data_IF_733423976654
#
_entry.id   IF_733423976654
#
_cell.length_a   1.000
_cell.length_b   1.000
_cell.length_c   1.000
_cell.angle_alpha   90.00
_cell.angle_beta   90.00
_cell.angle_gamma   90.00
#
_symmetry.space_group_name_H-M   'P 1'
#
loop_
_entity.id
_entity.type
_entity.pdbx_description
1 polymer ?
#
# COMPACT_ATOMS: atom_id res chain seq x y z
N UNK A 1 25.98 0.47 -8.84
CA UNK A 1 25.49 1.65 -8.24
C UNK A 1 23.81 0.99 -7.99
N UNK A 2 22.87 1.43 -7.08
CA UNK A 2 21.76 1.35 -6.59
C UNK A 2 20.83 1.83 -7.49
N UNK A 3 19.62 1.54 -7.67
CA UNK A 3 18.41 2.64 -8.56
C UNK A 3 18.55 3.53 -7.47
N UNK A 4 17.72 4.44 -8.03
CA UNK A 4 16.88 5.98 -7.11
C UNK A 4 16.00 5.14 -6.78
N UNK A 5 15.86 5.92 -5.49
CA UNK A 5 14.80 5.96 -4.72
C UNK A 5 13.36 5.78 -5.82
N UNK A 6 12.47 5.34 -5.27
CA UNK A 6 11.22 6.03 -5.71
C UNK A 6 10.90 6.90 -4.47
N UNK A 7 9.65 7.49 -5.38
CA UNK A 7 8.73 8.54 -4.15
C UNK A 7 8.21 7.71 -2.65
N UNK A 8 7.50 5.87 -2.81
CA UNK A 8 7.68 5.83 -1.96
C UNK A 8 8.51 5.08 -0.81
N UNK A 9 9.44 5.16 -1.79
CA UNK A 9 10.75 5.00 -0.98
C UNK A 9 11.04 5.95 0.00
N UNK A 10 11.31 7.46 -0.53
CA UNK A 10 11.85 8.39 -0.15
C UNK A 10 10.59 8.68 1.04
N UNK A 11 9.23 8.48 0.55
CA UNK A 11 8.28 8.69 1.90
C UNK A 11 8.53 7.73 3.46
N UNK A 12 9.14 6.46 3.00
CA UNK A 12 9.12 5.65 3.84
C UNK A 12 10.41 6.57 4.75
N UNK A 13 11.45 6.69 4.41
CA UNK A 13 12.89 7.10 4.52
C UNK A 13 12.50 8.47 5.17
N UNK A 14 11.38 9.23 5.18
CA UNK A 14 11.19 10.09 5.74
C UNK A 14 12.28 11.51 5.00
N UNK A 15 12.60 11.03 4.01
CA UNK A 15 12.96 12.36 3.22
C UNK A 15 11.71 13.11 2.32
N UNK A 16 10.38 12.79 2.20
CA UNK A 16 9.97 13.38 1.60
C UNK A 16 8.87 13.99 2.77
N UNK A 17 8.15 15.12 3.15
CA UNK A 17 7.03 14.72 3.95
C UNK A 17 5.85 14.45 4.08
N UNK A 18 5.79 13.31 4.57
CA UNK A 18 3.86 13.17 4.35
C UNK A 18 3.43 12.45 5.52
N UNK A 19 1.85 12.84 5.70
CA UNK A 19 1.54 12.69 7.13
C UNK A 19 1.01 11.06 6.66
N UNK A 20 1.64 10.56 7.58
CA UNK A 20 2.04 9.12 7.96
C UNK A 20 0.55 8.85 9.07
N UNK A 21 -0.30 8.01 8.83
CA UNK A 21 -1.60 7.60 9.86
C UNK A 21 -0.89 6.16 9.92
N UNK A 22 0.44 5.43 9.91
CA UNK A 22 0.51 3.93 10.98
C UNK A 22 2.33 4.61 10.32
N UNK A 23 2.95 4.00 11.14
CA UNK A 23 3.98 3.61 11.19
C UNK A 23 5.05 2.35 11.79
N UNK A 24 5.56 1.28 11.40
CA UNK A 24 6.32 0.59 12.53
C UNK A 24 7.54 -0.07 11.39
N UNK A 25 8.40 -1.14 12.38
CA UNK A 25 9.56 -1.29 11.99
C UNK A 25 9.56 -2.10 10.30
N UNK A 26 8.17 -2.36 9.61
CA UNK A 26 8.30 -3.06 8.54
C UNK A 26 7.92 -1.94 7.13
N UNK A 27 6.90 -1.18 7.53
CA UNK A 27 5.94 -0.37 7.18
C UNK A 27 5.85 0.79 7.27
N UNK A 28 5.13 1.83 6.53
CA UNK A 28 4.41 3.02 6.81
C UNK A 28 3.16 3.13 6.05
N UNK A 29 2.18 4.33 6.01
CA UNK A 29 0.24 4.13 5.52
C UNK A 29 0.31 5.39 5.59
N UNK A 30 -0.29 6.39 4.47
CA UNK A 30 -0.44 7.15 4.35
C UNK A 30 -1.61 7.79 3.62
N UNK A 31 -2.90 8.55 3.31
CA UNK A 31 -3.97 8.55 2.46
C UNK A 31 -3.03 9.26 1.15
N UNK A 32 -3.68 8.37 -0.10
CA UNK A 32 -3.73 8.26 -1.73
C UNK A 32 -3.85 9.93 -1.60
N UNK A 33 -3.27 10.87 -2.52
CA UNK A 33 -3.47 11.96 -2.90
C UNK A 33 -4.33 12.75 -4.11
N UNK A 34 -4.77 11.09 -4.59
CA UNK A 34 -5.82 11.27 -5.34
C UNK A 34 -6.50 10.32 -5.44
N UNK A 35 -7.34 10.30 -4.22
CA UNK A 35 -8.22 9.17 -4.09
C UNK A 35 -9.21 8.64 -4.85
N UNK A 36 -9.40 7.19 -4.93
CA UNK A 36 -10.02 6.37 -5.90
C UNK A 36 -11.12 6.22 -4.90
N UNK A 37 -11.53 6.86 -3.95
CA UNK A 37 -12.74 6.24 -2.81
C UNK A 37 -12.54 7.35 -1.70
N UNK A 38 -13.54 7.52 -1.00
CA UNK A 38 -13.48 8.46 0.02
C UNK A 38 -12.41 7.81 1.08
N UNK A 39 -12.53 6.55 1.71
CA UNK A 39 -11.27 6.25 2.02
C UNK A 39 -9.96 5.53 1.18
N UNK A 40 -8.96 6.16 0.99
CA UNK A 40 -7.80 5.60 -0.24
C UNK A 40 -6.61 5.72 0.78
N UNK A 41 -6.01 4.73 1.24
CA UNK A 41 -4.43 4.66 1.85
C UNK A 41 -3.62 3.63 1.31
N UNK A 42 -2.30 3.98 1.14
CA UNK A 42 -1.52 3.16 0.90
C UNK A 42 -0.64 2.63 1.98
N UNK A 43 -0.84 1.66 1.67
CA UNK A 43 0.39 0.98 2.72
C UNK A 43 1.79 0.10 2.06
N UNK A 44 3.19 0.70 2.51
CA UNK A 44 4.10 0.49 1.82
C UNK A 44 4.99 -0.04 2.35
N UNK A 45 6.05 -1.33 2.19
CA UNK A 45 6.77 -1.42 3.17
C UNK A 45 8.43 -0.80 2.51
N UNK A 46 8.93 -1.35 3.65
CA UNK A 46 10.16 -0.23 4.11
C UNK A 46 11.24 -0.69 2.85
N UNK A 47 10.86 -2.20 3.07
CA UNK A 47 11.79 -3.12 2.20
C UNK A 47 11.62 -2.37 0.85
N UNK A 48 12.35 -2.27 -0.55
CA UNK A 48 11.96 -1.72 -1.65
C UNK A 48 11.76 -3.44 -2.84
N UNK A 49 10.93 -3.37 -2.44
CA UNK A 49 10.12 -4.60 -3.37
C UNK A 49 9.54 -4.28 -4.24
N UNK A 50 9.95 -3.96 -5.36
CA UNK A 50 9.21 -3.60 -6.40
C UNK A 50 7.75 -3.95 -6.64
N UNK A 51 7.43 -5.10 -6.76
CA UNK A 51 6.55 -6.04 -6.88
C UNK A 51 6.13 -7.19 -6.64
N UNK A 52 4.93 -7.73 -6.55
CA UNK A 52 4.80 -9.03 -5.97
C UNK A 52 5.41 -10.28 -6.52
N UNK A 53 5.21 -10.15 -7.71
CA UNK A 53 5.98 -11.11 -8.71
C UNK A 53 7.58 -11.12 -8.41
N UNK A 54 7.75 -10.19 -8.35
CA UNK A 54 9.41 -10.26 -7.58
C UNK A 54 9.71 -10.50 -5.96
N UNK A 55 8.75 -10.58 -5.48
CA UNK A 55 8.98 -10.56 -3.82
C UNK A 55 9.57 -12.49 -3.84
N UNK A 56 10.31 -12.71 -2.55
CA UNK A 56 10.71 -13.86 -2.68
C UNK A 56 10.41 -14.49 -1.08
N UNK A 57 10.63 -15.82 -0.64
CA UNK A 57 10.40 -16.42 0.68
C UNK A 57 10.91 -15.44 1.27
N UNK A 58 11.91 -14.62 1.22
CA UNK A 58 12.43 -13.78 2.30
C UNK A 58 11.64 -12.75 2.93
N UNK A 59 10.41 -12.13 2.07
CA UNK A 59 9.89 -11.17 1.92
C UNK A 59 7.97 -11.76 2.54
N UNK A 60 8.01 -13.30 2.64
CA UNK A 60 6.64 -13.43 3.39
C UNK A 60 6.12 -12.60 4.61
N UNK A 61 6.67 -12.70 5.84
CA UNK A 61 6.56 -12.01 6.60
C UNK A 61 6.36 -10.34 6.53
N UNK A 62 6.96 -9.89 5.59
CA UNK A 62 6.35 -8.19 5.71
C UNK A 62 5.06 -8.58 4.54
N UNK A 63 5.25 -9.20 3.43
CA UNK A 63 3.57 -9.27 2.81
C UNK A 63 2.49 -9.45 3.94
N UNK A 64 2.64 -10.52 4.43
CA UNK A 64 1.20 -10.69 5.64
C UNK A 64 1.33 -9.61 6.82
N UNK A 65 2.56 -9.22 6.89
CA UNK A 65 2.33 -7.85 7.74
C UNK A 65 1.56 -6.49 7.02
N UNK A 66 1.86 -6.20 5.77
CA UNK A 66 0.89 -5.23 4.62
C UNK A 66 -0.81 -5.84 5.16
N UNK A 67 -0.74 -7.22 4.86
CA UNK A 67 -2.16 -7.12 5.30
C UNK A 67 -2.61 -7.53 6.41
N UNK A 68 -2.59 -7.65 7.96
CA UNK A 68 -2.49 -7.42 8.61
C UNK A 68 -2.81 -5.67 8.90
N UNK A 69 -1.93 -4.54 9.17
CA UNK A 69 -1.80 -3.62 8.95
C UNK A 69 -2.99 -2.98 8.38
N UNK A 70 -3.41 -3.30 6.79
CA UNK A 70 -4.61 -2.94 6.20
C UNK A 70 -6.07 -3.63 7.11
N UNK A 71 -6.13 -4.74 7.73
CA UNK A 71 -7.25 -4.65 8.76
C UNK A 71 -7.31 -3.57 9.86
N UNK A 72 -6.20 -3.77 10.56
CA UNK A 72 -5.98 -2.96 11.58
C UNK A 72 -6.49 -1.50 11.27
N UNK A 73 -5.76 -0.75 10.07
CA UNK A 73 -6.55 0.07 9.72
C UNK A 73 -8.14 0.58 9.63
N UNK A 74 -8.46 -0.52 8.62
CA UNK A 74 -9.56 -0.76 8.11
C UNK A 74 -10.87 -0.57 9.64
N UNK A 75 -10.51 -1.08 10.78
CA UNK A 75 -10.90 -1.19 12.19
C UNK A 75 -10.96 0.48 12.30
N UNK A 76 -9.57 0.99 12.37
CA UNK A 76 -8.92 2.19 12.89
C UNK A 76 -9.97 3.25 11.86
N UNK A 77 -10.34 3.34 10.61
CA UNK A 77 -10.96 4.23 9.65
C UNK A 77 -12.78 4.13 9.67
N UNK A 78 -12.86 2.80 10.23
CA UNK A 78 -14.42 2.98 10.00
C UNK A 78 -15.08 2.20 8.71
N UNK A 79 -14.42 1.40 8.35
CA UNK A 79 -14.70 0.80 7.22
C UNK A 79 -15.59 -0.72 7.91
N UNK A 80 -16.46 -0.65 8.69
CA UNK A 80 -17.09 -1.62 9.01
C UNK A 80 -17.80 -2.39 7.95
N UNK A 81 -18.18 -2.04 7.25
CA UNK A 81 -18.95 -2.28 6.01
C UNK A 81 -17.96 -2.69 4.89
N UNK A 82 -17.23 -3.19 4.85
CA UNK A 82 -16.37 -3.71 4.11
C UNK A 82 -15.24 -2.75 3.35
N UNK A 83 -14.43 -3.58 2.65
CA UNK A 83 -13.57 -2.66 2.39
C UNK A 83 -12.60 -3.60 1.26
N UNK A 84 -12.19 -2.40 0.22
CA UNK A 84 -11.10 -4.25 -0.90
C UNK A 84 -9.66 -3.17 -0.47
N UNK A 85 -8.94 -4.79 -1.03
CA UNK A 85 -7.39 -4.38 -0.85
C UNK A 85 -6.85 -5.17 -2.44
N UNK A 86 -6.20 -3.93 -3.32
CA UNK A 86 -5.83 -3.98 -4.62
C UNK A 86 -4.01 -3.69 -4.25
N UNK A 87 -3.26 -4.91 -5.00
CA UNK A 87 -2.20 -4.92 -5.48
C UNK A 87 -2.22 -4.91 -6.83
N UNK A 88 -1.00 -3.95 -7.41
CA UNK A 88 -1.44 -3.85 -8.96
C UNK A 88 0.11 -4.72 -9.11
N UNK A 89 0.49 -5.13 -10.94
CA UNK A 89 1.78 -5.77 -10.70
C UNK A 89 1.61 -5.56 -11.94
N UNK A 90 2.78 -4.64 -12.59
CA UNK A 90 3.34 -5.12 -13.99
C UNK A 90 1.82 -3.84 -14.87
N UNK A 91 2.35 -3.45 -15.84
CA UNK A 91 1.08 -2.77 -16.93
C UNK A 91 -0.16 -2.88 -16.88
N UNK A 92 -0.74 -3.98 -17.43
CA UNK A 92 -1.89 -4.67 -17.53
C UNK A 92 -2.49 -4.70 -15.99
N UNK A 93 -1.77 -4.39 -15.09
CA UNK A 93 -2.21 -4.48 -13.47
C UNK A 93 -2.46 -3.19 -13.04
N UNK A 94 -2.13 -2.30 -13.74
CA UNK A 94 -2.53 -0.50 -13.47
C UNK A 94 -1.53 -0.73 -12.67
N UNK A 95 -0.10 -1.12 -12.98
CA UNK A 95 1.03 -0.59 -11.80
C UNK A 95 1.88 0.45 -12.07
N UNK A 96 1.76 1.64 -11.21
CA UNK A 96 2.18 3.24 -11.07
C UNK A 96 3.40 3.37 -10.89
N UNK A 97 3.59 2.93 -10.08
CA UNK A 97 5.37 3.21 -9.03
C UNK A 97 5.99 1.95 -8.86
N UNK A 98 7.02 1.45 -9.18
CA UNK A 98 7.84 0.56 -8.81
C UNK A 98 8.44 -0.01 -7.41
N UNK A 99 7.39 0.13 -6.78
CA UNK A 99 7.44 -0.03 -5.18
C UNK A 99 6.54 -0.50 -4.70
N UNK A 100 6.30 -1.97 -4.52
CA UNK A 100 4.73 -2.89 -4.15
C UNK A 100 4.46 -1.84 -2.83
N UNK A 101 3.26 -1.18 -2.97
CA UNK A 101 2.57 -0.62 -2.23
C UNK A 101 1.02 -1.50 -2.10
N UNK A 102 0.01 -1.63 -1.23
CA UNK A 102 -1.50 -1.98 -0.80
C UNK A 102 -2.42 -0.72 -0.47
N UNK A 103 -3.42 -0.89 -1.98
CA UNK A 103 -4.74 0.46 -1.49
C UNK A 103 -5.47 -0.44 -0.92
N UNK A 104 -5.57 0.10 0.00
CA UNK A 104 -6.98 -0.23 1.20
C UNK A 104 -8.01 1.18 0.37
N UNK A 105 -9.18 0.22 0.41
CA UNK A 105 -10.17 1.69 -0.48
C UNK A 105 -11.42 0.63 0.67
N UNK A 106 -12.02 2.19 -0.02
CA UNK A 106 -13.57 2.41 1.23
C UNK A 106 -14.33 3.31 1.61
N UNK A 107 -15.37 3.11 2.35
CA UNK A 107 -16.21 4.66 2.29
C UNK A 107 -17.35 4.57 1.46
N UNK A 108 -17.49 3.12 0.34
CA UNK A 108 -18.71 3.16 -0.65
C UNK A 108 -18.38 1.78 -1.01
N UNK A 109 -19.83 1.58 -1.67
CA UNK A 109 -19.81 0.01 -2.11
C UNK A 109 -18.76 0.25 -3.38
N UNK A 110 -18.01 -0.66 -3.42
CA UNK A 110 -17.45 -1.11 -4.50
C UNK A 110 -17.87 -2.38 -5.88
N UNK A 111 -18.35 -1.96 -6.72
CA UNK A 111 -18.61 -3.01 -7.73
C UNK A 111 -17.69 -4.13 -8.38
N UNK A 112 -18.64 -5.39 -8.26
CA UNK A 112 -17.89 -6.60 -9.39
C UNK A 112 -18.36 -6.51 -10.62
N UNK A 113 -17.57 -6.56 -11.86
CA UNK A 113 -15.93 -7.59 -11.15
C UNK A 113 -15.25 -5.78 -10.97
N UNK A 114 -13.96 -6.00 -10.45
CA UNK A 114 -13.02 -5.10 -9.78
C UNK A 114 -12.61 -4.24 -10.88
N UNK A 115 -12.68 -4.57 -12.17
CA UNK A 115 -11.82 -3.63 -12.99
C UNK A 115 -12.89 -3.61 -14.45
#
# INVERSE_FOLDING_TARGET
MSAPKTLFQKIADKEIPAKLIHEDALCVAFHDIDPKAPTHVLIVPRKPIPRVAEATAEDQATLGHLLLVAGQLSRLLGLAKGFRIVINNGPDGGESVPHLHVHLLGGRALAWPPG
#
